data_IF_491502290893
#
_entry.id   IF_491502290893
#
_cell.length_a   1.000
_cell.length_b   1.000
_cell.length_c   1.000
_cell.angle_alpha   90.00
_cell.angle_beta   90.00
_cell.angle_gamma   90.00
#
_symmetry.space_group_name_H-M   'P 1'
#
loop_
_entity.id
_entity.type
_entity.pdbx_description
1 polymer ?
#
# COMPACT_ATOMS: atom_id res chain seq x y z
N UNK A 1 33.73 -17.64 10.90
CA UNK A 1 32.64 -17.58 11.51
C UNK A 1 32.23 -16.92 12.08
N UNK A 2 32.94 -15.36 12.34
CA UNK A 2 32.05 -14.14 12.53
C UNK A 2 31.55 -13.85 11.48
N UNK A 3 32.21 -13.41 10.31
CA UNK A 3 31.31 -12.69 9.19
C UNK A 3 29.77 -13.15 8.84
N UNK A 4 29.72 -14.67 9.15
CA UNK A 4 27.83 -15.06 8.52
C UNK A 4 27.32 -14.38 9.74
N UNK A 5 27.67 -14.54 10.88
CA UNK A 5 26.87 -14.43 12.24
C UNK A 5 26.54 -12.60 12.04
N UNK A 6 27.25 -11.93 11.15
CA UNK A 6 27.26 -10.59 11.67
C UNK A 6 26.47 -10.14 9.99
N UNK A 7 26.42 -10.84 8.68
CA UNK A 7 25.25 -10.53 8.05
C UNK A 7 24.16 -11.01 8.28
N UNK A 8 23.85 -12.27 8.98
CA UNK A 8 22.49 -12.74 9.56
C UNK A 8 21.97 -11.56 10.60
N UNK A 9 22.77 -10.70 11.32
CA UNK A 9 22.55 -10.14 12.59
C UNK A 9 21.60 -8.22 11.82
N UNK A 10 22.67 -7.78 10.87
CA UNK A 10 22.61 -7.08 10.10
C UNK A 10 20.77 -6.95 9.31
N UNK A 11 20.96 -8.14 8.77
CA UNK A 11 19.40 -7.72 7.92
C UNK A 11 18.52 -8.45 8.99
N UNK A 12 18.50 -8.79 10.18
CA UNK A 12 17.62 -8.88 11.55
C UNK A 12 17.51 -7.60 11.99
N UNK A 13 18.85 -6.76 12.26
CA UNK A 13 18.46 -5.69 12.31
C UNK A 13 17.80 -4.57 11.79
N UNK A 14 17.39 -4.58 10.32
CA UNK A 14 17.54 -3.80 9.72
C UNK A 14 15.75 -4.25 9.53
N UNK A 15 15.37 -5.12 9.74
CA UNK A 15 14.00 -5.74 9.35
C UNK A 15 13.14 -5.12 10.98
N UNK A 16 13.60 -5.67 11.94
CA UNK A 16 13.56 -5.12 13.36
C UNK A 16 13.62 -3.63 13.71
N UNK A 17 14.32 -2.86 12.62
CA UNK A 17 14.32 -1.18 12.70
C UNK A 17 12.94 -1.06 11.95
N UNK A 18 12.90 -1.24 10.26
CA UNK A 18 11.82 -0.98 10.12
C UNK A 18 10.35 -1.19 10.26
N UNK A 19 10.38 -2.54 11.51
CA UNK A 19 8.65 -3.32 11.64
C UNK A 19 8.88 -2.19 13.15
N UNK A 20 9.94 -1.52 13.62
CA UNK A 20 9.54 -0.75 14.86
C UNK A 20 9.46 0.79 14.73
N UNK A 21 10.03 1.15 13.21
CA UNK A 21 9.49 2.82 12.56
C UNK A 21 7.81 2.56 12.27
N UNK A 22 7.88 1.55 11.86
CA UNK A 22 5.91 1.21 11.20
C UNK A 22 5.37 1.34 12.43
N UNK A 23 5.83 0.82 13.57
CA UNK A 23 4.81 0.78 14.68
C UNK A 23 4.54 1.76 15.53
N UNK A 24 5.68 2.64 15.40
CA UNK A 24 5.92 4.13 16.23
C UNK A 24 4.76 5.38 15.61
N UNK A 25 4.82 4.87 13.88
CA UNK A 25 4.39 5.72 12.69
C UNK A 25 2.98 5.29 13.09
N UNK A 26 2.55 4.01 13.03
CA UNK A 26 1.18 3.79 13.74
C UNK A 26 0.61 4.44 14.39
N UNK A 27 1.38 4.01 16.14
CA UNK A 27 0.58 5.10 16.99
C UNK A 27 0.44 6.66 16.94
N UNK A 28 1.57 6.78 16.08
CA UNK A 28 0.95 8.62 16.03
C UNK A 28 -0.22 8.64 15.09
N UNK A 29 -0.25 7.62 14.16
CA UNK A 29 -1.40 7.73 13.05
C UNK A 29 -2.90 7.64 13.88
N UNK A 30 -2.67 6.60 14.51
CA UNK A 30 -4.03 6.49 15.34
C UNK A 30 -4.40 7.80 16.34
N UNK A 31 -3.81 8.36 17.25
CA UNK A 31 -3.67 9.32 17.99
C UNK A 31 -4.07 10.31 16.89
N UNK A 32 -3.46 11.00 15.65
CA UNK A 32 -3.77 11.64 14.57
C UNK A 32 -5.65 11.69 14.36
N UNK A 33 -5.47 10.53 14.36
CA UNK A 33 -6.76 9.93 13.45
C UNK A 33 -8.26 10.24 14.74
N UNK A 34 -7.66 9.97 15.49
CA UNK A 34 -9.22 10.07 17.00
C UNK A 34 -9.00 11.68 17.56
N UNK A 35 -7.86 12.54 17.04
CA UNK A 35 -7.69 13.87 17.69
C UNK A 35 -8.98 14.27 16.09
N UNK A 36 -8.55 14.26 14.28
CA UNK A 36 -9.23 14.71 13.38
C UNK A 36 -10.67 14.30 13.81
N UNK A 37 -11.06 13.04 14.08
CA UNK A 37 -12.67 12.53 14.81
C UNK A 37 -13.16 13.71 16.09
N UNK A 38 -12.33 13.80 16.74
CA UNK A 38 -12.64 14.68 17.91
C UNK A 38 -13.13 16.07 17.65
N UNK A 39 -12.22 16.63 16.52
CA UNK A 39 -12.20 17.65 16.01
C UNK A 39 -13.57 17.75 15.03
N UNK A 40 -14.13 16.33 14.73
CA UNK A 40 -14.68 16.38 13.30
C UNK A 40 -14.58 16.77 12.18
N UNK A 41 -13.18 16.63 12.16
CA UNK A 41 -11.97 16.84 10.40
C UNK A 41 -12.16 15.38 9.48
N UNK A 42 -12.66 14.84 10.37
CA UNK A 42 -13.01 12.72 9.67
C UNK A 42 -13.48 13.15 8.34
N UNK A 43 -14.12 14.33 8.21
CA UNK A 43 -14.84 14.05 6.96
C UNK A 43 -14.08 15.14 5.39
N UNK A 44 -13.09 15.69 6.15
CA UNK A 44 -12.46 16.58 5.62
C UNK A 44 -11.29 15.83 4.45
N UNK A 45 -11.17 16.11 3.13
CA UNK A 45 -10.66 15.28 1.80
C UNK A 45 -8.76 14.76 2.47
N UNK A 46 -8.59 16.66 2.29
CA UNK A 46 -7.19 16.75 2.77
C UNK A 46 -6.73 15.81 4.35
N UNK A 47 -7.94 15.89 4.87
CA UNK A 47 -7.31 15.33 6.13
C UNK A 47 -6.91 13.84 5.97
N UNK A 48 -8.19 12.92 5.39
CA UNK A 48 -8.83 11.54 4.99
C UNK A 48 -6.95 11.07 4.29
N UNK A 49 -7.03 11.84 2.94
CA UNK A 49 -5.67 11.46 1.58
C UNK A 49 -4.56 12.00 2.94
N UNK A 50 -4.37 11.90 4.35
CA UNK A 50 -2.83 12.47 4.91
C UNK A 50 -3.07 10.85 5.80
N UNK A 51 -4.20 10.56 6.37
CA UNK A 51 -4.39 9.64 6.98
C UNK A 51 -4.14 8.53 6.51
N UNK A 52 -4.33 8.26 5.22
CA UNK A 52 -4.54 7.10 4.13
C UNK A 52 -3.10 6.82 3.69
N UNK A 53 -2.36 7.59 3.42
CA UNK A 53 -1.03 7.88 3.45
C UNK A 53 -0.04 7.09 4.52
N UNK A 54 -0.29 7.85 6.05
CA UNK A 54 0.36 7.34 6.64
C UNK A 54 0.01 5.67 7.19
N UNK A 55 -1.38 5.30 7.28
CA UNK A 55 -1.66 4.24 7.09
C UNK A 55 -1.14 3.20 6.16
N UNK A 56 -0.90 3.37 5.35
CA UNK A 56 -0.24 2.98 4.08
C UNK A 56 1.30 2.37 4.30
N UNK A 57 1.91 3.47 4.96
CA UNK A 57 3.30 3.50 5.14
C UNK A 57 3.57 2.49 6.57
N UNK A 58 2.27 2.62 7.55
CA UNK A 58 2.59 2.04 8.57
C UNK A 58 1.88 0.88 8.48
N UNK A 59 1.93 0.22 7.41
CA UNK A 59 1.00 -1.05 6.77
C UNK A 59 -0.07 -1.59 7.32
N UNK A 60 -0.54 -0.60 7.90
CA UNK A 60 -2.37 -1.28 8.04
C UNK A 60 -3.43 -0.59 7.17
N UNK A 61 -3.29 -1.07 6.47
CA UNK A 61 -4.09 -0.52 5.06
C UNK A 61 -5.71 -1.01 5.22
N UNK A 62 -5.79 -1.47 6.21
CA UNK A 62 -7.30 -1.99 6.25
C UNK A 62 -7.74 -0.81 7.00
N UNK A 63 -7.33 0.01 7.82
CA UNK A 63 -7.73 1.52 8.56
C UNK A 63 -7.40 2.37 7.39
N UNK A 64 -6.67 2.03 6.49
CA UNK A 64 -6.73 3.78 5.24
C UNK A 64 -7.70 3.40 4.40
N UNK A 65 -9.24 2.19 3.72
CA UNK A 65 -9.86 2.04 3.69
C UNK A 65 -10.93 2.22 4.47
N UNK A 66 -10.87 1.95 5.56
CA UNK A 66 -11.74 2.75 6.98
C UNK A 66 -12.09 4.18 6.62
N UNK A 67 -10.84 4.89 6.62
CA UNK A 67 -10.63 6.12 6.66
C UNK A 67 -11.39 7.02 4.70
N UNK A 68 -11.12 6.00 3.74
CA UNK A 68 -12.11 6.56 2.41
C UNK A 68 -13.28 6.06 2.49
N UNK A 69 -13.52 4.94 2.68
CA UNK A 69 -15.16 4.56 3.35
C UNK A 69 -15.49 5.36 4.36
N UNK A 70 -14.92 5.99 5.18
CA UNK A 70 -15.97 7.17 5.70
C UNK A 70 -16.10 8.80 5.05
N UNK A 71 -15.11 8.64 3.72
CA UNK A 71 -15.09 10.05 2.95
C UNK A 71 -16.52 10.03 1.54
N UNK A 72 -17.23 8.85 2.01
CA UNK A 72 -18.44 8.29 0.77
C UNK A 72 -18.70 9.40 0.29
N UNK A 73 -19.18 10.45 0.82
CA UNK A 73 -19.97 11.91 0.23
C UNK A 73 -18.81 13.20 -0.61
N UNK A 74 -17.43 12.72 -0.18
CA UNK A 74 -16.52 13.71 -0.55
C UNK A 74 -15.48 12.90 -1.13
N UNK A 75 -15.74 11.36 -1.84
CA UNK A 75 -14.61 11.01 -2.40
C UNK A 75 -14.34 11.99 -3.82
N UNK A 76 -13.10 11.99 -4.44
CA UNK A 76 -12.39 12.63 -5.38
C UNK A 76 -11.58 11.68 -5.98
N UNK A 77 -10.93 11.90 -7.07
CA UNK A 77 -9.61 11.56 -7.53
C UNK A 77 -8.31 11.63 -6.77
N UNK A 78 -8.11 12.43 -5.87
CA UNK A 78 -7.48 12.13 -4.94
C UNK A 78 -7.44 11.20 -3.65
N UNK A 79 -8.39 11.38 -3.00
CA UNK A 79 -8.59 10.25 -2.50
C UNK A 79 -8.73 8.83 -2.66
N UNK A 80 -9.02 8.47 -3.88
CA UNK A 80 -8.89 7.63 -4.74
C UNK A 80 -7.62 7.10 -5.22
N UNK A 81 -6.46 8.05 -5.81
CA UNK A 81 -4.98 7.94 -5.69
C UNK A 81 -4.45 7.44 -4.76
N UNK A 82 -4.97 8.11 -3.44
CA UNK A 82 -4.36 7.84 -1.70
C UNK A 82 -4.21 5.98 -1.31
N UNK A 83 -5.72 5.97 -1.84
CA UNK A 83 -6.06 4.52 -1.18
C UNK A 83 -5.32 3.67 -1.89
N UNK A 84 -5.53 4.05 -3.34
CA UNK A 84 -4.75 3.16 -4.54
C UNK A 84 -2.78 2.86 -3.95
N UNK A 85 -2.41 4.37 -3.61
CA UNK A 85 -0.92 4.30 -3.07
C UNK A 85 -0.58 3.18 -1.84
N UNK A 86 -1.82 3.21 -0.81
CA UNK A 86 -1.50 2.64 -0.11
C UNK A 86 -1.61 1.29 0.02
N UNK A 87 -2.33 0.85 -0.88
CA UNK A 87 -2.46 -0.92 -1.14
C UNK A 87 -1.01 -1.42 -2.09
N UNK A 88 -0.98 0.16 -2.85
CA UNK A 88 0.53 -0.50 -3.95
C UNK A 88 1.83 -0.50 -3.15
N UNK A 89 1.83 0.49 -1.78
CA UNK A 89 2.90 0.31 -1.30
C UNK A 89 2.88 -1.01 -0.17
N UNK A 90 1.56 -1.68 0.19
CA UNK A 90 2.05 -3.10 0.35
C UNK A 90 1.97 -4.24 -0.98
N UNK A 91 1.79 -4.05 -1.90
CA UNK A 91 1.89 -5.23 -2.67
C UNK A 91 0.76 -5.67 -3.20
N UNK A 92 -0.59 -5.25 -2.36
CA UNK A 92 -1.28 -5.96 -3.00
C UNK A 92 -2.24 -5.54 -4.47
N UNK A 93 -1.63 -5.90 -5.17
CA UNK A 93 -2.10 -5.61 -6.48
C UNK A 93 -3.91 -6.74 -7.26
N UNK A 94 -3.94 -7.15 -5.83
CA UNK A 94 -5.35 -7.38 -6.53
C UNK A 94 -6.27 -6.80 -6.27
N UNK A 95 -6.06 -6.19 -4.99
CA UNK A 95 -6.96 -4.42 -4.61
C UNK A 95 -7.01 -3.43 -5.67
N UNK A 96 -5.37 -3.38 -5.69
CA UNK A 96 -4.94 -2.08 -6.92
C UNK A 96 -5.91 -2.28 -8.28
N UNK A 97 -5.91 -3.72 -8.32
CA UNK A 97 -6.92 -3.91 -9.63
C UNK A 97 -8.18 -3.70 -9.29
N UNK A 98 -8.95 -4.06 -8.54
CA UNK A 98 -10.46 -4.41 -7.56
C UNK A 98 -10.86 -2.79 -7.77
N UNK A 99 -10.01 -1.80 -7.09
CA UNK A 99 -10.14 -0.52 -6.90
C UNK A 99 -9.73 0.10 -8.13
N UNK A 100 -9.01 -0.06 -9.40
CA UNK A 100 -9.25 0.83 -10.34
C UNK A 100 -10.33 0.18 -11.49
N UNK A 101 -10.38 -0.67 -11.06
CA UNK A 101 -11.56 -0.99 -12.01
C UNK A 101 -13.02 -0.21 -11.13
N UNK A 102 -13.35 -0.15 -10.01
CA UNK A 102 -14.58 0.05 -9.15
C UNK A 102 -14.59 1.89 -9.43
N UNK A 103 -13.18 2.53 -9.41
CA UNK A 103 -13.01 4.00 -9.61
C UNK A 103 -13.28 4.01 -10.95
N UNK A 104 -12.83 3.43 -12.27
CA UNK A 104 -13.61 3.20 -13.79
C UNK A 104 -14.98 3.86 -13.75
N UNK A 105 -15.67 2.49 -13.02
CA UNK A 105 -17.51 1.99 -13.05
C UNK A 105 -18.13 3.14 -12.37
N UNK A 106 -17.67 4.07 -11.52
CA UNK A 106 -18.03 5.43 -10.79
C UNK A 106 -17.81 6.41 -12.10
N UNK A 107 -16.94 6.16 -12.99
CA UNK A 107 -16.79 7.47 -14.00
C UNK A 107 -15.44 8.70 -13.85
N UNK A 108 -14.81 7.88 -12.84
CA UNK A 108 -13.69 8.83 -12.44
C UNK A 108 -12.44 8.27 -13.49
N UNK A 109 -12.22 9.42 -14.31
CA UNK A 109 -11.29 8.54 -15.33
C UNK A 109 -9.49 8.88 -14.62
N UNK A 110 -9.07 7.54 -14.59
CA UNK A 110 -7.88 7.70 -14.03
C UNK A 110 -6.58 8.70 -14.63
N UNK A 111 -6.18 9.38 -13.62
CA UNK A 111 -5.47 10.40 -13.58
C UNK A 111 -3.60 9.51 -14.62
N UNK A 112 -2.79 10.45 -14.67
CA UNK A 112 -1.33 9.86 -15.16
C UNK A 112 -0.93 9.09 -14.46
N UNK A 113 -0.66 9.46 -13.10
CA UNK A 113 -0.49 8.86 -11.76
C UNK A 113 -0.92 7.68 -11.36
N UNK A 114 -2.31 7.76 -11.58
CA UNK A 114 -3.56 6.34 -11.62
C UNK A 114 -2.96 5.35 -12.43
N UNK A 115 -2.67 5.49 -13.72
CA UNK A 115 -2.21 5.19 -14.62
C UNK A 115 -0.88 4.42 -14.61
N UNK A 116 0.19 5.09 -14.20
CA UNK A 116 1.49 4.79 -13.45
C UNK A 116 1.26 4.12 -12.70
N UNK A 117 0.83 4.39 -11.36
CA UNK A 117 0.62 3.01 -10.15
C UNK A 117 0.17 1.63 -10.68
N UNK A 118 -0.75 1.69 -11.63
CA UNK A 118 -1.60 0.84 -12.05
C UNK A 118 -0.32 -0.40 -13.16
N UNK A 119 0.17 0.42 -13.86
CA UNK A 119 0.94 -0.22 -15.06
C UNK A 119 2.64 -0.38 -13.78
N UNK A 120 2.56 0.16 -12.93
CA UNK A 120 4.34 -0.57 -12.02
C UNK A 120 3.56 -1.85 -11.17
N UNK A 121 2.45 -1.92 -11.07
CA UNK A 121 1.89 -3.09 -10.17
C UNK A 121 1.70 -4.24 -10.99
N UNK A 122 0.99 -4.13 -12.11
CA UNK A 122 0.61 -4.84 -12.90
C UNK A 122 2.06 -5.69 -13.73
N UNK A 123 2.56 -4.86 -14.24
CA UNK A 123 4.04 -5.16 -14.28
C UNK A 123 4.79 -5.88 -13.25
N UNK A 124 4.82 -5.30 -12.11
CA UNK A 124 5.45 -6.36 -10.28
C UNK A 124 4.39 -7.88 -10.90
N UNK A 125 3.15 -7.79 -11.04
CA UNK A 125 2.65 -9.16 -11.07
C UNK A 125 3.02 -9.85 -12.31
N UNK A 126 3.41 -9.24 -13.71
CA UNK A 126 4.31 -10.16 -14.66
C UNK A 126 5.51 -10.62 -14.54
N UNK A 127 6.45 -10.01 -13.79
CA UNK A 127 7.78 -10.25 -13.52
C UNK A 127 7.73 -11.34 -12.28
N UNK A 128 6.92 -11.44 -11.44
CA UNK A 128 6.35 -12.46 -10.31
C UNK A 128 6.43 -13.82 -10.97
N UNK A 129 5.02 -13.67 -11.70
CA UNK A 129 4.57 -14.26 -12.96
C UNK A 129 5.51 -15.21 -13.72
N UNK A 130 5.95 -14.40 -14.23
CA UNK A 130 7.70 -14.97 -15.00
C UNK A 130 8.63 -15.33 -14.28
N UNK A 131 8.82 -15.22 -12.87
CA UNK A 131 9.68 -15.64 -12.52
C UNK A 131 9.15 -17.48 -11.84
N UNK A 132 8.13 -17.22 -11.83
CA UNK A 132 7.47 -18.59 -10.81
C UNK A 132 7.08 -19.80 -12.35
N UNK A 133 7.12 -19.10 -13.31
CA UNK A 133 6.89 -19.73 -14.35
C UNK A 133 8.33 -20.55 -14.89
N UNK A 134 9.75 -19.68 -15.14
CA UNK A 134 10.56 -19.78 -15.54
C UNK A 134 11.60 -20.89 -14.57
N UNK A 135 11.33 -20.68 -13.65
CA UNK A 135 11.80 -22.19 -12.38
C UNK A 135 11.02 -23.50 -12.94
N UNK A 136 9.98 -23.69 -13.27
CA UNK A 136 9.25 -24.59 -13.51
C UNK A 136 9.83 -24.81 -15.04
N UNK A 137 10.98 -24.10 -16.23
CA UNK A 137 11.27 -24.97 -17.11
C UNK A 137 12.27 -24.95 -17.10
N UNK A 138 13.12 -24.68 -16.15
CA UNK A 138 14.42 -25.18 -15.71
C UNK A 138 14.25 -26.60 -14.95
N UNK A 139 13.50 -27.04 -14.35
CA UNK A 139 13.31 -28.74 -14.08
C UNK A 139 12.32 -29.08 -15.14
N UNK A 140 12.30 -29.10 -16.13
CA UNK A 140 12.38 -30.14 -17.02
C UNK A 140 13.14 -30.09 -18.06
N UNK A 141 14.19 -29.40 -17.83
CA UNK A 141 15.45 -29.60 -19.28
C UNK A 141 16.76 -29.76 -18.30
N UNK A 142 16.42 -31.00 -17.45
CA UNK A 142 17.59 -31.96 -16.50
C UNK A 142 17.20 -33.55 -16.89
N UNK A 143 16.70 -33.74 -18.04
CA UNK A 143 16.04 -35.54 -17.81
C UNK A 143 16.57 -35.88 -19.18
#
# INVERSE_FOLDING_TARGET
MRSHAVDSTMYALSGALWVAAGLAALEQTCGIHAHAVAVGLDGNVAVGTALMDAYGKAGVVDDAVKVFEGLDDNQNLITWNAVLSAHAQQGDVQAVVGLFNQMAELGFAPDDLTSLLFSQHVAMLEQQVRLSFGWKQCTQSTI
#
